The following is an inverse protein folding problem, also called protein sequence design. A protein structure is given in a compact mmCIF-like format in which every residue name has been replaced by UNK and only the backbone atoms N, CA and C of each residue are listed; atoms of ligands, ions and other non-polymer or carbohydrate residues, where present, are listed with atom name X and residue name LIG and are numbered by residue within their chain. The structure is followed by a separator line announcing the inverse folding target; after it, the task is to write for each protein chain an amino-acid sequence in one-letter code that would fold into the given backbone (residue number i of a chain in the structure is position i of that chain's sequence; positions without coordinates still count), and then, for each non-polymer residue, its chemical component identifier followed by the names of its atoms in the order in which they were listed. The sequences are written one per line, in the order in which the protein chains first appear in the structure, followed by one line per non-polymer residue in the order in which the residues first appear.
data_IF_418174274499
#
_entry.id   IF_418174274499
#
_cell.length_a   1.000
_cell.length_b   1.000
_cell.length_c   1.000
_cell.angle_alpha   90.00
_cell.angle_beta   90.00
_cell.angle_gamma   90.00
#
_symmetry.space_group_name_H-M   'P 1'
#
loop_
_entity.id
_entity.type
_entity.pdbx_description
1 polymer ?
#
# COMPACT_ATOMS: atom_id res chain seq x y z
N UNK A 1 -3.35 15.91 4.84
CA UNK A 1 -4.58 15.80 3.61
C UNK A 1 -5.59 16.05 3.92
N UNK A 2 -6.92 16.50 3.02
CA UNK A 2 -8.09 16.84 3.15
C UNK A 2 -8.95 15.69 3.35
N UNK A 3 -9.55 15.25 4.60
CA UNK A 3 -10.76 13.82 3.90
C UNK A 3 -11.37 14.17 3.03
N UNK A 4 -12.01 14.91 2.18
CA UNK A 4 -12.71 15.30 0.94
C UNK A 4 -11.53 15.15 -0.24
N UNK A 5 -10.17 15.00 -0.15
CA UNK A 5 -9.38 14.65 -1.12
C UNK A 5 -9.49 12.94 -1.33
N UNK A 6 -9.40 12.36 -0.22
CA UNK A 6 -9.43 11.21 0.27
C UNK A 6 -10.28 10.34 -0.65
N UNK A 7 -11.30 10.26 0.20
CA UNK A 7 -12.91 10.21 -0.33
C UNK A 7 -13.01 10.59 -2.13
N UNK A 8 -12.64 11.63 -2.42
CA UNK A 8 -12.50 11.68 -4.21
C UNK A 8 -11.58 10.64 -4.53
N UNK A 9 -11.07 10.42 -4.07
CA UNK A 9 -9.37 9.59 -4.86
C UNK A 9 -9.91 8.14 -5.06
N UNK A 10 -10.58 7.72 -3.63
CA UNK A 10 -10.99 6.40 -2.91
C UNK A 10 -12.77 6.39 -4.41
N UNK A 11 -13.39 7.04 -4.22
CA UNK A 11 -14.19 6.90 -5.50
C UNK A 11 -14.14 6.85 -6.99
N UNK A 12 -13.27 7.68 -7.31
CA UNK A 12 -12.93 7.56 -8.93
C UNK A 12 -12.28 6.00 -9.41
N UNK A 13 -11.40 5.80 -8.48
CA UNK A 13 -10.28 4.54 -8.17
C UNK A 13 -11.47 3.57 -8.48
N UNK A 14 -12.44 3.21 -7.34
CA UNK A 14 -13.97 1.92 -7.63
C UNK A 14 -13.85 2.36 -8.98
N UNK A 15 -14.67 3.18 -9.55
CA UNK A 15 -15.22 3.24 -10.27
C UNK A 15 -14.05 2.81 -11.79
N UNK A 16 -13.04 3.05 -11.83
CA UNK A 16 -11.83 2.67 -12.60
C UNK A 16 -11.88 0.94 -12.31
N UNK A 17 -11.81 0.57 -11.05
CA UNK A 17 -11.70 -0.82 -11.19
C UNK A 17 -12.77 -1.68 -11.50
N UNK A 18 -14.15 -1.43 -11.19
CA UNK A 18 -15.72 -1.66 -11.62
C UNK A 18 -15.42 -1.41 -13.26
N UNK A 19 -15.37 -0.47 -14.25
CA UNK A 19 -15.08 -0.55 -15.51
C UNK A 19 -14.30 -1.81 -16.17
N UNK A 20 -13.00 -2.08 -15.31
CA UNK A 20 -11.97 -3.06 -15.56
C UNK A 20 -12.35 -4.17 -15.10
N UNK A 21 -13.42 -4.63 -14.70
CA UNK A 21 -13.87 -5.96 -13.97
C UNK A 21 -12.70 -6.43 -13.05
N UNK A 22 -11.89 -5.03 -12.33
CA UNK A 22 -10.93 -5.37 -11.12
C UNK A 22 -11.80 -5.65 -9.68
N UNK A 23 -12.99 -5.72 -9.50
CA UNK A 23 -13.20 -5.14 -8.15
C UNK A 23 -13.00 -5.81 -7.19
N UNK A 24 -13.28 -7.33 -8.14
CA UNK A 24 -13.28 -8.67 -6.89
C UNK A 24 -12.21 -9.58 -7.09
N UNK A 25 -10.66 -8.62 -8.32
CA UNK A 25 -9.48 -9.23 -8.04
C UNK A 25 -8.72 -9.53 -6.69
N UNK A 26 -8.27 -10.83 -6.80
CA UNK A 26 -7.97 -11.20 -5.38
C UNK A 26 -6.32 -10.14 -5.62
N UNK A 27 -6.15 -10.07 -4.03
CA UNK A 27 -5.06 -8.58 -3.73
C UNK A 27 -4.24 -9.89 -2.11
N UNK A 28 -2.61 -10.21 -2.53
CA UNK A 28 -2.40 -10.22 -1.23
C UNK A 28 -1.10 -8.84 -1.19
N UNK A 29 -1.10 -8.34 0.09
CA UNK A 29 -0.35 -7.37 0.74
C UNK A 29 0.48 -7.94 1.46
N UNK A 30 2.15 -8.12 0.89
CA UNK A 30 2.79 -8.72 1.75
C UNK A 30 3.46 -7.64 2.52
N UNK A 31 3.51 -7.91 4.00
CA UNK A 31 4.74 -7.28 4.72
C UNK A 31 5.49 -7.34 5.06
N UNK A 32 6.64 -7.60 4.02
CA UNK A 32 8.38 -7.82 4.10
C UNK A 32 8.92 -6.67 4.38
N UNK A 33 10.13 -7.48 5.22
CA UNK A 33 10.90 -6.48 5.75
C UNK A 33 12.05 -6.55 4.47
N UNK A 34 11.69 -5.70 3.73
CA UNK A 34 13.01 -5.65 3.08
C UNK A 34 13.99 -4.29 3.48
N UNK A 35 15.12 -4.98 2.94
CA UNK A 35 16.29 -4.37 3.09
C UNK A 35 16.12 -2.82 2.85
N UNK A 36 16.99 -1.90 3.28
CA UNK A 36 17.01 -0.53 2.54
C UNK A 36 18.10 -0.43 1.35
N UNK A 37 18.77 -1.37 1.16
CA UNK A 37 19.15 -1.58 -0.12
C UNK A 37 18.03 -2.20 -1.72
N UNK A 38 17.32 -3.67 -1.00
CA UNK A 38 15.96 -3.61 -1.82
C UNK A 38 15.47 -2.83 -2.35
N UNK A 39 14.88 -1.68 -0.96
CA UNK A 39 13.61 -0.91 -0.88
C UNK A 39 14.24 0.13 -1.64
N UNK A 40 15.30 0.99 -1.71
CA UNK A 40 15.79 2.59 -2.19
C UNK A 40 17.39 2.27 -2.94
N UNK A 41 17.73 0.93 -3.08
CA UNK A 41 19.14 0.92 -3.17
C UNK A 41 20.57 1.21 -2.19
N UNK A 42 21.26 2.00 -3.26
CA UNK A 42 22.76 2.52 -2.21
C UNK A 42 22.99 4.14 -1.98
N UNK A 43 21.89 4.89 -1.17
CA UNK A 43 21.55 5.72 -1.71
C UNK A 43 22.79 6.39 -0.34
N UNK A 44 23.54 7.75 -1.12
CA UNK A 44 24.40 8.69 -0.49
C UNK A 44 24.09 9.05 0.94
N UNK A 45 22.81 9.26 1.02
CA UNK A 45 22.07 10.08 2.70
C UNK A 45 21.58 8.69 3.25
N UNK A 46 22.09 8.82 4.33
CA UNK A 46 21.63 7.10 5.63
C UNK A 46 20.64 7.78 7.05
N UNK A 47 20.05 8.47 6.74
CA UNK A 47 19.15 9.25 7.73
C UNK A 47 17.97 8.95 6.96
N UNK A 48 17.49 8.16 6.21
CA UNK A 48 16.20 7.88 5.51
C UNK A 48 15.50 7.01 6.41
N UNK A 49 14.39 7.54 6.66
CA UNK A 49 13.13 6.50 7.67
C UNK A 49 13.22 4.85 7.56
N UNK A 50 13.08 4.19 6.78
CA UNK A 50 13.85 2.83 6.15
C UNK A 50 15.09 2.04 6.76
N UNK A 51 15.81 2.87 6.32
CA UNK A 51 17.45 2.90 6.66
C UNK A 51 17.66 2.68 8.11
N UNK A 52 17.10 4.26 9.03
CA UNK A 52 17.21 3.81 10.78
C UNK A 52 15.91 2.85 11.28
N UNK A 53 15.64 2.66 10.29
CA UNK A 53 14.52 1.23 10.72
C UNK A 53 13.18 1.93 11.90
N UNK A 54 12.39 3.10 11.20
CA UNK A 54 11.18 3.75 11.89
C UNK A 54 10.39 3.25 10.65
N UNK A 55 10.70 2.99 9.38
CA UNK A 55 9.66 2.63 7.77
C UNK A 55 9.75 1.27 7.67
N UNK A 56 8.88 0.32 6.99
CA UNK A 56 9.01 -0.64 6.43
C UNK A 56 8.34 -0.91 4.76
N UNK A 57 8.86 -1.60 4.12
CA UNK A 57 7.90 -1.51 3.21
C UNK A 57 7.01 -2.22 2.90
N UNK A 58 5.92 -2.54 2.42
CA UNK A 58 4.59 -3.35 1.89
C UNK A 58 4.78 -3.47 0.49
N UNK A 59 4.81 -4.48 0.20
CA UNK A 59 4.37 -5.18 -1.25
C UNK A 59 2.75 -5.28 -1.64
N UNK A 60 2.31 -5.38 -2.45
CA UNK A 60 0.83 -5.49 -2.65
C UNK A 60 1.06 -6.39 -4.60
N UNK A 61 0.40 -7.61 -4.03
CA UNK A 61 0.44 -8.08 -5.75
C UNK A 61 -1.29 -8.21 -6.13
N UNK A 62 -1.06 -7.92 -7.31
CA UNK A 62 -2.18 -8.21 -7.95
C UNK A 62 -2.04 -8.54 -9.64
N UNK A 63 -3.01 -9.41 -10.02
CA UNK A 63 -2.85 -9.91 -11.30
C UNK A 63 -1.51 -10.28 -11.71
N UNK A 64 -0.54 -10.41 -10.87
CA UNK A 64 1.13 -11.14 -11.16
C UNK A 64 1.65 -9.19 -11.16
N UNK A 65 0.97 -8.54 -10.97
CA UNK A 65 1.70 -6.38 -11.31
C UNK A 65 1.65 -6.11 -9.68
N UNK A 66 3.07 -5.66 -9.37
CA UNK A 66 3.81 -5.22 -7.98
C UNK A 66 3.20 -3.98 -7.40
N UNK A 67 2.79 -3.41 -6.62
CA UNK A 67 2.56 -2.01 -5.97
C UNK A 67 3.56 -2.15 -5.05
N UNK A 68 3.85 -0.97 -4.36
CA UNK A 68 4.85 -0.43 -3.12
C UNK A 68 4.44 0.58 -1.80
N UNK A 69 4.58 0.59 -1.02
CA UNK A 69 4.38 1.54 -0.35
C UNK A 69 5.66 1.76 1.22
N UNK A 70 5.56 2.88 1.55
CA UNK A 70 6.26 2.64 2.75
C UNK A 70 5.36 3.44 4.22
N UNK A 71 5.76 2.41 4.78
CA UNK A 71 4.71 2.68 6.38
C UNK A 71 5.82 2.17 7.73
N UNK A 72 4.88 3.16 8.74
CA UNK A 72 5.54 2.98 9.83
C UNK A 72 4.33 2.22 10.59
N UNK A 73 3.55 1.45 10.07
CA UNK A 73 2.51 0.32 10.72
C UNK A 73 2.16 -0.43 9.64
N UNK A 74 2.79 -2.01 9.37
CA UNK A 74 2.53 -2.61 8.41
C UNK A 74 1.86 -3.65 9.03
N UNK A 75 1.03 -4.13 7.86
CA UNK A 75 0.20 -5.20 8.23
C UNK A 75 -0.15 -6.24 7.13
N UNK A 76 -0.30 -7.51 6.97
CA UNK A 76 -0.13 -8.50 6.13
C UNK A 76 -1.79 -8.19 5.74
N UNK A 77 -2.49 -8.71 4.91
CA UNK A 77 -3.56 -8.75 4.24
C UNK A 77 -3.74 -9.52 2.83
N UNK A 78 -4.27 -10.34 3.08
CA UNK A 78 -4.79 -11.52 1.70
C UNK A 78 -6.61 -11.24 1.49
N UNK A 79 -7.16 -11.10 0.08
CA UNK A 79 -8.30 -10.68 0.11
C UNK A 79 -8.45 -10.22 -1.00
N UNK A 80 -9.29 -9.35 -1.83
CA UNK A 80 -10.19 -8.93 -2.62
C UNK A 80 -9.64 -7.39 -2.69
N UNK A 81 -9.78 -6.57 -3.68
CA UNK A 81 -9.74 -5.03 -4.13
C UNK A 81 -11.20 -4.33 -3.22
N UNK A 82 -12.39 -4.81 -3.66
CA UNK A 82 -13.37 -4.56 -2.56
C UNK A 82 -12.76 -4.74 -1.25
N UNK A 83 -12.52 -5.97 -0.40
CA UNK A 83 -12.35 -5.96 0.86
C UNK A 83 -11.06 -4.67 1.45
N UNK A 84 -10.38 -4.83 0.59
CA UNK A 84 -9.07 -3.13 0.79
C UNK A 84 -10.14 -1.36 1.02
N UNK A 85 -10.80 -1.65 0.03
CA UNK A 85 -12.23 -0.80 0.10
C UNK A 85 -12.95 -0.65 1.63
N UNK A 86 -13.06 -1.58 1.99
CA UNK A 86 -13.73 -1.26 3.20
C UNK A 86 -13.16 -1.08 4.28
N UNK A 87 -11.71 -1.27 4.37
CA UNK A 87 -10.69 -1.03 5.52
C UNK A 87 -11.61 0.62 5.62
N UNK A 88 -11.33 1.24 7.16
CA UNK A 88 -10.70 2.57 7.82
C UNK A 88 -9.94 2.91 7.53
N UNK A 89 -10.04 4.06 6.86
CA UNK A 89 -8.85 4.87 7.02
C UNK A 89 -8.37 5.97 7.67
N UNK A 90 -8.17 4.82 9.43
CA UNK A 90 -8.46 5.94 10.41
C UNK A 90 -7.28 5.46 10.66
N UNK A 91 -5.94 4.78 10.48
CA UNK A 91 -4.65 4.90 10.76
C UNK A 91 -4.00 4.50 9.45
N UNK A 92 -2.66 5.00 10.19
CA UNK A 92 -1.34 4.27 8.92
C UNK A 92 -1.49 2.98 7.95
N UNK A 93 -1.61 2.16 9.03
CA UNK A 93 -1.49 0.30 8.30
C UNK A 93 -2.79 0.15 7.75
N UNK A 94 -4.01 0.80 7.55
CA UNK A 94 -4.95 0.88 7.03
C UNK A 94 -5.06 1.70 5.74
N UNK A 95 -4.34 2.83 5.61
CA UNK A 95 -3.97 3.52 4.58
C UNK A 95 -2.77 3.02 2.90
N UNK A 96 -1.73 2.49 4.26
CA UNK A 96 -0.83 2.21 3.54
C UNK A 96 -1.04 0.97 2.35
#
# INVERSE_FOLDING_TARGET
MNAKTIDRAKSKLMDLLRDKNLWDAEISVLARALTPEEAIGTPGRRDFPIIIGKERMLEATILESKGQAFTDSRKEFIGTLRQVFDLPLMNNGNRA
#
